data_IF_964362817890
#
_entry.id   IF_964362817890
#
_cell.length_a   1.000
_cell.length_b   1.000
_cell.length_c   1.000
_cell.angle_alpha   90.00
_cell.angle_beta   90.00
_cell.angle_gamma   90.00
#
_symmetry.space_group_name_H-M   'P 1'
#
loop_
_entity.id
_entity.type
_entity.pdbx_description
1 polymer ?
#
# COMPACT_ATOMS: atom_id res chain seq x y z
N UNK A 1 -8.06 -8.02 26.73
CA UNK A 1 -8.76 -6.99 26.89
C UNK A 1 -8.96 -6.07 25.36
N UNK A 2 -10.19 -6.26 25.04
CA UNK A 2 -10.76 -5.71 23.56
C UNK A 2 -10.36 -4.37 24.06
N UNK A 3 -9.97 -3.80 22.65
CA UNK A 3 -9.66 -2.17 22.90
C UNK A 3 -11.04 -1.76 22.45
N UNK A 4 -11.39 -1.02 23.51
CA UNK A 4 -13.11 -0.53 23.51
C UNK A 4 -12.95 0.51 21.91
N UNK A 5 -13.51 0.35 20.76
CA UNK A 5 -13.52 0.77 19.67
C UNK A 5 -14.24 2.30 20.18
N UNK A 6 -13.65 3.54 19.31
CA UNK A 6 -13.46 4.62 19.83
C UNK A 6 -15.18 5.13 19.33
N UNK A 7 -15.33 5.63 20.67
CA UNK A 7 -16.90 5.89 21.25
C UNK A 7 -17.39 7.22 19.47
N UNK A 8 -18.37 6.31 18.97
CA UNK A 8 -18.76 6.64 17.77
C UNK A 8 -18.35 6.31 16.23
N UNK A 9 -17.53 5.58 16.28
CA UNK A 9 -16.69 4.70 15.02
C UNK A 9 -18.38 3.40 14.99
N UNK A 10 -18.85 3.68 13.87
CA UNK A 10 -19.56 2.28 13.49
C UNK A 10 -18.44 1.26 13.47
N UNK A 11 -18.53 0.09 13.87
CA UNK A 11 -18.04 -1.36 13.68
C UNK A 11 -17.64 -1.46 12.27
N UNK A 12 -18.55 -1.14 11.00
CA UNK A 12 -18.83 -1.84 9.69
C UNK A 12 -19.08 -0.44 9.37
N UNK A 13 -18.29 0.44 8.58
CA UNK A 13 -18.21 0.81 7.58
C UNK A 13 -18.97 0.53 6.49
N UNK A 14 -19.76 0.79 5.78
CA UNK A 14 -19.91 0.16 4.69
C UNK A 14 -19.04 0.34 3.57
N UNK A 15 -17.80 -0.27 2.98
CA UNK A 15 -16.80 -0.06 2.16
C UNK A 15 -17.08 -0.79 1.00
N UNK A 16 -17.21 -0.07 -0.36
CA UNK A 16 -17.47 -0.89 -1.60
C UNK A 16 -16.52 -1.66 -1.81
N UNK A 17 -15.78 -3.00 -1.28
CA UNK A 17 -14.45 -3.22 -1.36
C UNK A 17 -14.81 -3.96 -2.51
N UNK A 18 -15.31 -3.99 -3.79
CA UNK A 18 -15.09 -4.06 -4.91
C UNK A 18 -14.30 -2.91 -5.79
N UNK A 19 -14.52 -1.81 -5.61
CA UNK A 19 -14.75 -0.75 -5.69
C UNK A 19 -12.89 -0.22 -5.25
N UNK A 20 -12.86 -0.94 -3.99
CA UNK A 20 -11.67 -0.22 -3.45
C UNK A 20 -10.61 -1.35 -4.13
N UNK A 21 -10.63 -2.34 -3.87
CA UNK A 21 -9.65 -3.17 -5.03
C UNK A 21 -8.87 -3.23 -6.38
N UNK A 22 -10.48 -2.25 -7.15
CA UNK A 22 -10.06 -1.59 -7.79
C UNK A 22 -9.54 -0.30 -8.28
N UNK A 23 -9.69 0.57 -7.22
CA UNK A 23 -8.79 1.49 -7.03
C UNK A 23 -7.40 1.12 -6.94
N UNK A 24 -7.04 0.22 -5.83
CA UNK A 24 -5.81 0.55 -5.63
C UNK A 24 -5.46 -0.79 -6.45
N UNK A 25 -5.71 -1.68 -7.50
CA UNK A 25 -5.25 -2.01 -8.86
C UNK A 25 -4.49 -1.03 -9.73
N UNK A 26 -5.66 -0.13 -10.12
CA UNK A 26 -5.45 1.38 -10.77
C UNK A 26 -4.29 1.78 -10.02
N UNK A 27 -4.41 2.35 -8.72
CA UNK A 27 -3.20 2.81 -7.86
C UNK A 27 -1.60 2.06 -8.54
N UNK A 28 -1.40 0.79 -8.51
CA UNK A 28 -0.38 -0.25 -8.63
C UNK A 28 -0.30 -0.41 -10.05
N UNK A 29 -0.92 0.66 -11.16
CA UNK A 29 -0.66 0.39 -12.29
C UNK A 29 -0.75 -1.34 -13.20
N UNK A 30 -1.92 -1.78 -12.02
CA UNK A 30 -2.82 -2.49 -12.91
C UNK A 30 -4.02 -2.54 -13.58
N UNK A 31 -4.70 -3.51 -14.30
CA UNK A 31 -5.59 -3.25 -14.94
C UNK A 31 -6.85 -3.72 -13.83
N UNK A 32 -8.23 -2.59 -13.85
CA UNK A 32 -8.91 -3.16 -12.93
C UNK A 32 -9.88 -3.87 -13.76
N UNK A 33 -10.44 -5.08 -13.30
CA UNK A 33 -11.65 -6.28 -14.12
C UNK A 33 -12.30 -5.35 -15.21
N UNK A 34 -12.73 -6.21 -15.88
CA UNK A 34 -13.59 -6.00 -17.28
C UNK A 34 -15.09 -5.17 -16.69
N UNK A 35 -15.34 -6.15 -15.74
CA UNK A 35 -16.71 -5.63 -15.08
C UNK A 35 -16.88 -4.29 -14.60
N UNK A 36 -15.54 -3.73 -14.08
CA UNK A 36 -15.20 -2.42 -13.08
C UNK A 36 -15.92 -1.43 -14.09
N UNK A 37 -16.20 -0.47 -12.67
CA UNK A 37 -16.94 1.06 -13.63
C UNK A 37 -15.59 2.01 -13.83
N UNK A 38 -14.46 1.52 -13.68
CA UNK A 38 -13.17 2.25 -13.66
C UNK A 38 -12.75 1.86 -15.28
N UNK A 39 -12.81 0.28 -15.34
CA UNK A 39 -12.04 0.20 -16.68
C UNK A 39 -12.17 0.69 -17.64
N UNK A 40 -12.96 1.20 -18.07
CA UNK A 40 -13.13 2.35 -19.27
C UNK A 40 -12.93 3.83 -18.97
N UNK A 41 -12.86 4.18 -17.82
CA UNK A 41 -12.32 5.57 -17.34
C UNK A 41 -10.85 6.11 -17.12
N UNK A 42 -9.98 4.49 -17.20
CA UNK A 42 -8.83 4.68 -17.29
C UNK A 42 -8.22 4.40 -19.06
N UNK A 43 -7.89 5.17 -19.21
CA UNK A 43 -6.48 5.65 -21.03
C UNK A 43 -5.72 4.32 -20.65
N UNK A 44 -5.43 3.15 -21.43
CA UNK A 44 -4.74 2.12 -21.26
C UNK A 44 -3.44 2.14 -21.81
N UNK A 45 -2.74 3.62 -22.57
CA UNK A 45 -1.52 4.14 -22.62
C UNK A 45 -0.73 4.45 -21.65
N UNK A 46 -1.83 5.74 -21.13
CA UNK A 46 -1.59 6.37 -19.79
C UNK A 46 -1.24 5.16 -18.45
N UNK A 47 -2.41 4.41 -18.48
CA UNK A 47 -2.17 2.95 -17.32
C UNK A 47 -0.80 2.12 -17.25
N UNK A 48 -0.34 2.12 -18.44
CA UNK A 48 1.05 1.61 -19.13
C UNK A 48 2.08 2.08 -18.74
N UNK A 49 2.12 3.65 -19.04
CA UNK A 49 2.89 4.40 -18.61
C UNK A 49 3.15 4.91 -17.11
N UNK A 50 2.13 4.77 -16.39
CA UNK A 50 2.29 4.87 -15.14
C UNK A 50 3.03 3.50 -14.61
N UNK A 51 2.67 2.39 -14.96
CA UNK A 51 2.76 1.10 -14.33
C UNK A 51 4.58 1.05 -15.31
N UNK A 52 5.09 1.73 -16.34
CA UNK A 52 6.15 1.86 -16.27
C UNK A 52 7.06 2.51 -15.26
N UNK A 53 6.94 3.88 -15.02
CA UNK A 53 7.10 4.65 -14.50
C UNK A 53 6.96 4.20 -12.96
N UNK A 54 6.25 3.54 -12.23
CA UNK A 54 6.56 2.89 -11.04
C UNK A 54 7.17 1.63 -10.68
N UNK A 55 7.28 0.70 -12.05
CA UNK A 55 8.20 -0.10 -11.75
C UNK A 55 9.97 0.19 -11.76
N UNK A 56 9.85 1.26 -12.93
CA UNK A 56 11.75 2.03 -12.54
C UNK A 56 11.61 2.74 -11.17
N UNK A 57 10.49 3.40 -10.55
CA UNK A 57 10.56 3.95 -9.26
C UNK A 57 10.92 2.59 -8.54
N UNK A 58 10.00 1.61 -8.37
CA UNK A 58 10.44 0.70 -7.16
C UNK A 58 11.47 -0.42 -7.65
N UNK A 59 12.32 -0.13 -8.67
CA UNK A 59 13.72 -1.16 -9.33
C UNK A 59 13.97 -0.22 -8.36
N UNK A 60 14.33 0.93 -8.61
CA UNK A 60 15.41 2.17 -8.03
C UNK A 60 15.69 1.90 -6.18
N UNK A 61 14.11 2.15 -5.63
CA UNK A 61 14.01 1.93 -4.33
C UNK A 61 14.19 0.62 -3.79
N UNK A 62 14.35 -0.19 -4.61
CA UNK A 62 14.48 -2.01 -4.06
C UNK A 62 16.21 -1.73 -4.23
N UNK A 63 16.89 -1.52 -4.90
CA UNK A 63 18.52 -1.47 -5.65
C UNK A 63 18.90 -0.65 -4.07
N UNK A 64 18.66 0.74 -4.28
CA UNK A 64 19.30 1.56 -3.55
C UNK A 64 18.98 1.81 -1.99
N UNK A 65 17.44 1.10 -1.70
CA UNK A 65 17.53 1.35 0.25
C UNK A 65 17.11 0.45 0.67
N UNK A 66 16.29 -1.15 -0.28
CA UNK A 66 15.25 -1.58 0.36
C UNK A 66 16.72 -3.26 0.24
N UNK A 67 17.36 -3.27 -0.77
CA UNK A 67 18.29 -4.39 -0.40
C UNK A 67 19.49 -4.07 0.73
N UNK A 68 19.98 -3.05 0.72
CA UNK A 68 20.94 -2.61 1.88
C UNK A 68 20.35 -2.95 3.34
N UNK A 69 19.13 -2.27 3.41
CA UNK A 69 18.21 -2.36 4.21
C UNK A 69 18.05 -4.19 5.23
N UNK A 70 17.39 -4.67 3.77
CA UNK A 70 17.12 -6.10 3.86
C UNK A 70 18.59 -6.72 4.63
N UNK A 71 19.54 -6.44 4.03
CA UNK A 71 21.31 -6.70 4.52
C UNK A 71 21.52 -6.76 5.82
N UNK A 72 20.93 -5.29 6.11
CA UNK A 72 21.55 -5.10 7.87
C UNK A 72 20.52 -5.91 8.80
N UNK A 73 19.29 -5.82 8.41
CA UNK A 73 17.96 -7.12 9.33
C UNK A 73 18.63 -8.08 8.89
N UNK A 74 19.47 -8.83 8.00
CA UNK A 74 19.86 -9.81 8.48
C UNK A 74 20.54 -10.68 9.30
N UNK A 75 21.58 -9.21 9.28
CA UNK A 75 23.18 -9.36 10.38
C UNK A 75 22.66 -9.09 11.52
N UNK A 76 21.92 -8.04 11.51
CA UNK A 76 21.87 -7.37 12.90
C UNK A 76 19.93 -8.18 14.17
N UNK A 77 19.05 -8.80 13.20
CA UNK A 77 18.13 -9.24 13.42
C UNK A 77 18.19 -10.69 13.33
N UNK A 78 18.97 -11.56 12.45
CA UNK A 78 18.88 -12.61 12.13
C UNK A 78 18.42 -12.87 10.84
N UNK A 79 18.81 -14.31 10.71
CA UNK A 79 18.51 -15.07 8.83
C UNK A 79 16.44 -14.89 8.96
N UNK A 80 16.20 -15.14 7.92
CA UNK A 80 14.48 -15.13 7.45
C UNK A 80 14.28 -16.59 8.62
N UNK A 81 12.69 -16.28 8.73
CA UNK A 81 12.89 -17.30 9.87
C UNK A 81 12.74 -17.18 11.43
N UNK A 82 13.64 -15.81 11.75
CA UNK A 82 14.05 -15.55 13.20
C UNK A 82 13.26 -14.53 13.45
N UNK A 83 12.63 -14.25 12.10
CA UNK A 83 11.86 -12.81 12.46
C UNK A 83 10.71 -12.82 13.52
N UNK A 84 10.17 -12.05 14.45
CA UNK A 84 9.28 -12.17 15.32
C UNK A 84 7.85 -11.81 14.74
N UNK A 85 6.94 -13.28 15.03
CA UNK A 85 5.84 -13.57 14.33
C UNK A 85 5.02 -12.35 14.61
N UNK A 86 5.02 -11.28 15.74
CA UNK A 86 4.52 -9.87 15.77
C UNK A 86 5.63 -8.70 16.46
N UNK A 87 5.25 -7.75 15.27
CA UNK A 87 5.74 -6.54 15.30
C UNK A 87 5.32 -5.02 15.75
N UNK A 88 5.58 -4.41 16.77
CA UNK A 88 5.13 -3.05 17.01
C UNK A 88 5.99 -2.42 16.83
N UNK A 89 5.59 -1.49 15.57
CA UNK A 89 6.67 -0.49 14.92
C UNK A 89 6.02 1.17 15.00
N UNK A 90 6.64 1.91 15.97
CA UNK A 90 5.65 2.76 16.75
C UNK A 90 6.42 4.40 15.79
N UNK A 91 6.96 4.27 14.61
CA UNK A 91 8.03 5.35 14.02
C UNK A 91 7.13 4.84 12.64
N UNK A 92 5.81 4.48 12.59
CA UNK A 92 5.49 3.88 11.16
C UNK A 92 5.31 4.76 9.91
N UNK A 93 4.52 6.00 10.29
CA UNK A 93 4.17 6.90 9.24
C UNK A 93 3.66 5.87 8.35
N UNK A 94 3.47 6.35 6.57
CA UNK A 94 3.53 5.95 5.36
C UNK A 94 4.77 4.59 5.16
N UNK A 95 5.75 4.30 6.05
CA UNK A 95 6.56 3.35 6.24
C UNK A 95 6.68 2.02 6.23
N UNK A 96 5.47 1.51 5.31
CA UNK A 96 5.06 0.24 5.55
C UNK A 96 6.56 -0.68 4.84
N UNK A 97 7.14 -0.29 4.20
CA UNK A 97 8.09 -1.21 3.14
C UNK A 97 9.18 -1.35 4.09
N UNK A 98 9.89 -0.57 4.97
CA UNK A 98 10.79 -0.86 5.59
C UNK A 98 10.66 -1.73 6.87
N UNK A 99 9.33 -1.79 7.37
CA UNK A 99 8.31 -2.77 8.32
C UNK A 99 8.86 -4.18 7.75
N UNK A 100 8.16 -4.45 6.40
CA UNK A 100 8.59 -5.54 5.62
C UNK A 100 9.83 -6.09 5.81
N UNK A 101 10.46 -5.06 4.73
CA UNK A 101 11.89 -5.54 4.66
C UNK A 101 12.73 -5.94 5.59
N UNK A 102 12.57 -5.12 6.58
CA UNK A 102 13.48 -5.41 8.39
C UNK A 102 12.76 -7.05 8.59
N UNK A 103 11.20 -7.05 8.75
CA UNK A 103 10.64 -8.38 9.17
C UNK A 103 10.10 -9.22 7.84
N UNK A 104 10.71 -9.74 7.22
CA UNK A 104 9.80 -10.06 6.25
C UNK A 104 8.74 -11.70 6.39
N UNK A 105 8.67 -11.95 7.48
CA UNK A 105 8.24 -13.16 8.07
C UNK A 105 7.06 -12.66 9.38
N UNK A 106 6.74 -11.49 9.12
CA UNK A 106 6.32 -10.93 10.46
C UNK A 106 3.98 -11.33 9.74
N UNK A 107 3.61 -12.12 10.87
CA UNK A 107 2.14 -12.14 10.65
C UNK A 107 1.23 -11.17 10.77
N UNK A 108 1.59 -10.80 11.82
CA UNK A 108 0.80 -9.61 12.28
C UNK A 108 1.89 -7.98 12.91
N UNK A 109 1.12 -6.63 12.82
CA UNK A 109 1.77 -5.66 12.49
C UNK A 109 1.19 -4.60 12.85
N UNK A 110 1.55 -3.71 14.17
CA UNK A 110 0.54 -2.58 14.58
C UNK A 110 1.93 -1.44 14.29
N UNK A 111 1.34 0.05 13.37
CA UNK A 111 1.67 1.01 12.86
C UNK A 111 1.60 1.94 13.36
N UNK A 112 2.15 2.56 14.38
CA UNK A 112 1.64 4.38 14.60
C UNK A 112 2.05 5.05 13.89
N UNK A 113 1.37 6.05 13.27
CA UNK A 113 1.80 7.14 12.20
C UNK A 113 1.01 8.27 13.11
N UNK A 114 1.54 9.22 13.02
CA UNK A 114 0.96 10.63 14.10
C UNK A 114 -0.01 11.36 12.20
N UNK A 115 0.00 10.90 10.92
CA UNK A 115 -0.20 11.59 9.72
C UNK A 115 -1.94 11.05 10.45
N UNK A 116 -3.21 12.19 9.55
CA UNK A 116 -4.27 11.80 9.47
C UNK A 116 -4.46 10.54 8.54
N UNK A 117 -5.25 9.66 8.66
CA UNK A 117 -6.01 9.02 7.75
C UNK A 117 -6.47 9.44 6.54
N UNK A 118 -5.65 9.30 5.61
CA UNK A 118 -6.17 10.30 4.02
C UNK A 118 -7.41 9.48 3.70
N UNK A 119 -8.10 10.02 2.39
CA UNK A 119 -9.36 9.37 1.70
C UNK A 119 -8.69 8.20 0.38
N UNK A 120 -9.32 7.54 -0.05
CA UNK A 120 -9.33 7.03 -0.98
C UNK A 120 -10.02 7.60 -2.47
N UNK A 121 -8.99 7.46 -3.40
CA UNK A 121 -9.44 8.53 -4.13
C UNK A 121 -10.50 7.87 -5.19
N UNK A 122 -11.56 8.70 -5.62
CA UNK A 122 -12.67 8.42 -6.51
C UNK A 122 -12.44 8.83 -7.24
N UNK A 123 -12.12 7.89 -8.40
CA UNK A 123 -11.68 8.21 -9.64
C UNK A 123 -13.17 7.99 -10.50
N UNK A 124 -14.65 8.16 -10.06
CA UNK A 124 -15.79 7.68 -10.04
C UNK A 124 -15.86 9.14 -10.98
N UNK A 125 -15.60 9.71 -10.24
CA UNK A 125 -15.71 11.57 -10.02
C UNK A 125 -14.99 12.60 -10.93
N UNK A 126 -13.59 11.71 -11.18
CA UNK A 126 -12.43 12.53 -12.07
C UNK A 126 -12.92 12.24 -13.76
N UNK A 127 -12.34 13.51 -14.24
CA UNK A 127 -12.28 13.16 -15.81
C UNK A 127 -11.06 12.49 -16.05
N UNK A 128 -10.90 11.78 -17.34
CA UNK A 128 -9.96 11.26 -17.45
C UNK A 128 -8.33 11.52 -17.33
N UNK A 129 -8.62 12.98 -18.20
CA UNK A 129 -7.41 14.20 -17.97
C UNK A 129 -7.01 14.32 -16.57
N UNK A 130 -7.57 14.17 -15.74
CA UNK A 130 -7.52 14.66 -14.33
C UNK A 130 -7.04 13.63 -13.57
N UNK A 131 -7.52 12.16 -13.78
CA UNK A 131 -6.94 11.06 -13.45
C UNK A 131 -5.24 10.81 -14.01
N UNK A 132 -4.98 11.19 -15.37
CA UNK A 132 -3.86 10.73 -15.87
C UNK A 132 -2.76 12.30 -15.35
N UNK A 133 -2.84 13.29 -14.14
CA UNK A 133 -2.33 14.36 -14.05
C UNK A 133 -1.55 13.75 -12.80
N UNK A 134 -2.17 12.56 -12.13
CA UNK A 134 -1.89 12.42 -11.01
C UNK A 134 -2.55 12.94 -9.76
#
# INVERSE_FOLDING_TARGET
PALELCPGASPEPEWNRGALNDTARILAGLRAPLESELADRIDAAALESHRQTLGQSFARLRETQLEPVARFGRAELGAPGASPERVYYPFSGPDALYLLTLFPDVQRSVLTGLEPIGDVPDFTGLRPQEIEAG
#
